data_IF_864737582993
#
_entry.id   IF_864737582993
#
_cell.length_a   1.000
_cell.length_b   1.000
_cell.length_c   1.000
_cell.angle_alpha   90.00
_cell.angle_beta   90.00
_cell.angle_gamma   90.00
#
_symmetry.space_group_name_H-M   'P 1'
#
loop_
_entity.id
_entity.type
_entity.pdbx_description
1 polymer ?
2 polymer ?
3 water ?
#
# COMPACT_ATOMS: atom_id res chain seq x y z
N UNK A 1 15.88 6.47 -8.90
CA UNK A 1 14.83 6.17 -9.94
C UNK A 1 13.64 5.46 -9.33
N UNK A 2 12.73 4.95 -10.16
CA UNK A 2 11.52 4.22 -9.71
C UNK A 2 11.50 2.85 -10.35
N UNK A 3 10.80 1.91 -9.72
CA UNK A 3 10.51 0.63 -10.38
C UNK A 3 9.18 0.09 -9.92
N UNK A 4 8.49 -0.68 -10.77
CA UNK A 4 7.27 -1.39 -10.34
C UNK A 4 7.64 -2.80 -9.90
N UNK A 5 6.91 -3.32 -8.92
CA UNK A 5 7.21 -4.63 -8.34
C UNK A 5 5.89 -5.26 -8.01
N UNK A 6 5.71 -6.52 -8.42
CA UNK A 6 4.64 -7.38 -7.89
C UNK A 6 4.99 -7.95 -6.52
N UNK A 7 4.04 -7.83 -5.61
CA UNK A 7 4.23 -8.24 -4.24
C UNK A 7 2.99 -9.05 -3.78
N UNK A 8 3.17 -10.33 -3.45
CA UNK A 8 2.10 -11.16 -2.90
C UNK A 8 2.18 -11.20 -1.39
N UNK A 9 1.08 -10.84 -0.75
CA UNK A 9 0.98 -10.83 0.69
C UNK A 9 -0.21 -11.64 1.09
N UNK A 10 -0.01 -12.58 2.02
CA UNK A 10 -1.05 -13.51 2.45
C UNK A 10 -1.56 -13.08 3.80
N UNK A 11 -2.84 -12.71 3.83
CA UNK A 11 -3.48 -12.23 5.05
C UNK A 11 -3.51 -13.29 6.15
N UNK A 12 -3.16 -12.91 7.38
CA UNK A 12 -3.03 -13.88 8.47
C UNK A 12 -3.38 -13.36 9.88
N UNK A 13 -4.55 -12.77 10.11
CA UNK A 13 -5.59 -12.45 9.12
C UNK A 13 -5.52 -11.04 8.51
N UNK A 14 -4.54 -10.23 8.93
CA UNK A 14 -4.30 -8.94 8.31
C UNK A 14 -3.12 -9.04 7.32
N UNK A 15 -2.94 -7.99 6.55
CA UNK A 15 -1.78 -7.83 5.67
C UNK A 15 -0.48 -7.47 6.39
N UNK A 16 -0.59 -6.87 7.57
CA UNK A 16 0.58 -6.47 8.33
C UNK A 16 1.32 -5.23 7.83
N UNK A 17 0.59 -4.29 7.25
CA UNK A 17 1.15 -2.98 6.97
C UNK A 17 0.06 -1.90 7.06
N UNK A 18 0.47 -0.65 7.13
CA UNK A 18 -0.47 0.45 7.22
C UNK A 18 -0.32 1.31 5.99
N UNK A 19 -1.38 2.04 5.68
CA UNK A 19 -1.38 2.95 4.56
C UNK A 19 -1.87 4.35 4.97
N UNK A 20 -1.49 5.30 4.14
CA UNK A 20 -2.02 6.64 4.19
C UNK A 20 -2.18 7.19 2.77
N UNK A 21 -3.00 8.23 2.62
CA UNK A 21 -3.17 8.90 1.35
C UNK A 21 -4.53 8.68 0.73
N UNK A 22 -4.56 8.71 -0.59
CA UNK A 22 -5.82 8.62 -1.31
C UNK A 22 -6.38 9.98 -1.67
N UNK A 23 -7.22 10.03 -2.70
CA UNK A 23 -8.02 11.22 -2.99
C UNK A 23 -8.96 11.40 -1.81
N UNK A 24 -8.97 12.61 -1.26
CA UNK A 24 -9.81 12.97 -0.14
C UNK A 24 -9.17 12.62 1.18
N UNK A 25 -7.93 12.12 1.13
CA UNK A 25 -7.20 11.70 2.31
C UNK A 25 -6.32 12.84 2.77
N UNK A 26 -5.48 12.62 3.77
CA UNK A 26 -4.78 13.74 4.37
C UNK A 26 -3.31 13.84 3.91
N UNK A 27 -2.98 13.14 2.83
CA UNK A 27 -1.64 13.14 2.30
C UNK A 27 -0.86 11.96 2.83
N UNK A 28 0.45 12.08 2.80
CA UNK A 28 1.31 10.97 3.17
C UNK A 28 2.63 11.51 3.69
N UNK A 29 3.37 10.71 4.48
CA UNK A 29 4.63 11.19 5.07
C UNK A 29 5.74 11.34 4.06
N UNK A 30 5.53 11.03 2.77
CA UNK A 30 6.60 10.89 1.75
C UNK A 30 6.69 11.96 0.69
N UNK A 31 5.55 12.30 0.07
CA UNK A 31 5.49 13.29 -1.03
C UNK A 31 4.35 14.26 -0.79
N UNK A 32 4.62 15.56 -0.65
CA UNK A 32 3.52 16.52 -0.54
C UNK A 32 2.49 16.40 -1.70
N UNK A 33 2.90 16.36 -2.96
CA UNK A 33 1.93 16.59 -4.07
C UNK A 33 1.09 15.39 -4.52
N UNK A 34 1.43 14.18 -4.06
CA UNK A 34 0.90 12.93 -4.62
C UNK A 34 -0.37 12.50 -3.82
N UNK A 35 -1.47 12.20 -4.52
CA UNK A 35 -2.72 11.78 -3.84
C UNK A 35 -2.79 10.25 -3.69
N UNK A 36 -1.68 9.60 -3.97
CA UNK A 36 -1.63 8.17 -4.00
C UNK A 36 -1.73 7.54 -2.63
N UNK A 37 -1.77 6.20 -2.65
CA UNK A 37 -1.85 5.33 -1.48
C UNK A 37 -0.46 4.80 -1.22
N UNK A 38 0.10 5.14 -0.07
CA UNK A 38 1.46 4.80 0.27
C UNK A 38 1.49 3.90 1.48
N UNK A 39 2.35 2.90 1.42
CA UNK A 39 2.69 2.11 2.59
C UNK A 39 3.49 2.98 3.58
N UNK A 40 3.04 3.06 4.83
CA UNK A 40 3.70 3.92 5.82
C UNK A 40 4.45 3.16 6.90
N UNK A 41 3.98 1.96 7.23
CA UNK A 41 4.70 1.11 8.22
C UNK A 41 4.47 -0.33 7.83
N UNK A 42 5.48 -1.18 8.04
CA UNK A 42 5.40 -2.61 7.78
C UNK A 42 5.76 -3.35 9.09
N UNK A 43 4.89 -4.22 9.55
CA UNK A 43 5.17 -5.02 10.74
C UNK A 43 6.33 -5.97 10.46
N UNK A 44 7.41 -5.88 11.24
CA UNK A 44 8.65 -6.61 10.92
C UNK A 44 8.58 -8.13 10.85
N UNK A 45 7.70 -8.73 11.62
CA UNK A 45 7.54 -10.18 11.50
C UNK A 45 6.13 -10.48 11.09
N UNK A 46 5.53 -9.56 10.35
CA UNK A 46 4.22 -9.78 9.79
C UNK A 46 4.32 -10.28 8.35
N UNK A 47 3.16 -10.51 7.73
CA UNK A 47 3.08 -11.09 6.38
C UNK A 47 3.79 -10.33 5.27
N UNK A 48 3.95 -9.02 5.43
CA UNK A 48 4.62 -8.17 4.42
C UNK A 48 6.12 -7.92 4.65
N UNK A 49 6.65 -8.46 5.74
CA UNK A 49 8.06 -8.44 6.11
C UNK A 49 8.96 -8.76 4.94
N UNK A 50 9.92 -7.88 4.65
CA UNK A 50 10.94 -8.07 3.59
C UNK A 50 10.41 -7.85 2.18
N UNK A 51 9.09 -7.72 2.02
CA UNK A 51 8.45 -7.59 0.70
C UNK A 51 8.01 -6.15 0.42
N UNK A 52 7.51 -5.48 1.46
CA UNK A 52 7.14 -4.08 1.37
C UNK A 52 8.00 -3.24 2.29
N UNK A 53 8.06 -1.96 1.96
CA UNK A 53 8.76 -0.98 2.79
C UNK A 53 8.03 0.35 2.78
N UNK A 54 8.16 1.13 3.85
CA UNK A 54 7.57 2.46 3.89
C UNK A 54 7.98 3.25 2.64
N UNK A 55 7.03 3.96 2.05
CA UNK A 55 7.28 4.74 0.85
C UNK A 55 6.83 4.08 -0.45
N UNK A 56 6.62 2.75 -0.42
CA UNK A 56 6.01 2.01 -1.55
C UNK A 56 4.61 2.54 -1.87
N UNK A 57 4.36 2.79 -3.14
CA UNK A 57 3.10 3.38 -3.56
C UNK A 57 2.30 2.27 -4.18
N UNK A 58 1.11 2.00 -3.66
CA UNK A 58 0.29 0.92 -4.20
C UNK A 58 -0.46 1.43 -5.39
N UNK A 59 -0.28 0.79 -6.57
CA UNK A 59 -1.01 1.20 -7.79
C UNK A 59 -1.99 0.14 -8.30
N UNK A 60 -1.95 -1.05 -7.71
CA UNK A 60 -2.93 -2.08 -8.01
C UNK A 60 -3.01 -3.11 -6.89
N UNK A 61 -4.18 -3.70 -6.68
CA UNK A 61 -4.33 -4.77 -5.74
C UNK A 61 -5.41 -5.71 -6.18
N UNK A 62 -5.04 -6.99 -6.29
CA UNK A 62 -5.87 -8.03 -6.91
C UNK A 62 -6.55 -7.59 -8.19
N UNK A 63 -5.81 -6.83 -9.02
CA UNK A 63 -6.25 -6.34 -10.33
C UNK A 63 -7.08 -5.07 -10.31
N UNK A 64 -7.40 -4.56 -9.12
CA UNK A 64 -8.06 -3.25 -8.98
C UNK A 64 -7.07 -2.11 -8.98
N UNK A 65 -7.29 -1.13 -9.86
CA UNK A 65 -6.42 0.04 -9.87
C UNK A 65 -6.51 0.87 -8.57
N UNK A 66 -5.35 1.25 -8.05
CA UNK A 66 -5.25 2.16 -6.92
C UNK A 66 -4.76 3.56 -7.31
N UNK A 67 -4.65 3.79 -8.61
CA UNK A 67 -4.17 5.09 -9.10
C UNK A 67 -5.25 6.13 -8.96
N UNK A 68 -4.99 7.14 -8.12
CA UNK A 68 -5.96 8.20 -7.79
C UNK A 68 -7.24 7.65 -7.23
N UNK A 69 -7.10 6.57 -6.46
CA UNK A 69 -8.22 6.00 -5.76
C UNK A 69 -8.56 6.85 -4.53
N UNK A 70 -9.83 6.87 -4.14
CA UNK A 70 -10.21 7.55 -2.93
C UNK A 70 -9.71 6.79 -1.69
N UNK A 71 -9.39 7.51 -0.62
CA UNK A 71 -8.94 6.93 0.63
C UNK A 71 -9.82 5.82 1.18
N UNK A 72 -11.12 6.11 1.31
CA UNK A 72 -12.07 5.15 1.86
C UNK A 72 -12.22 3.91 1.02
N UNK A 73 -12.23 4.09 -0.30
CA UNK A 73 -12.28 2.95 -1.20
C UNK A 73 -11.04 2.04 -1.09
N UNK A 74 -9.85 2.62 -1.02
CA UNK A 74 -8.64 1.83 -0.82
C UNK A 74 -8.70 1.01 0.47
N UNK A 75 -9.04 1.64 1.59
CA UNK A 75 -9.17 0.92 2.89
C UNK A 75 -10.19 -0.21 2.75
N UNK A 76 -11.31 0.08 2.11
CA UNK A 76 -12.40 -0.90 1.96
C UNK A 76 -11.92 -2.11 1.16
N UNK A 77 -11.26 -1.86 0.03
CA UNK A 77 -10.70 -2.94 -0.79
C UNK A 77 -9.73 -3.83 -0.04
N UNK A 78 -8.71 -3.22 0.56
CA UNK A 78 -7.68 -3.96 1.26
C UNK A 78 -8.23 -4.76 2.42
N UNK A 79 -9.21 -4.20 3.12
CA UNK A 79 -9.80 -4.88 4.26
C UNK A 79 -10.77 -5.97 3.85
N UNK A 80 -11.38 -5.81 2.70
CA UNK A 80 -12.36 -6.76 2.23
C UNK A 80 -11.76 -8.00 1.58
N UNK A 81 -10.60 -7.88 0.96
CA UNK A 81 -9.97 -9.02 0.34
C UNK A 81 -9.68 -10.07 1.39
N UNK A 82 -9.63 -11.30 0.92
CA UNK A 82 -9.34 -12.43 1.76
C UNK A 82 -8.15 -13.18 1.21
N UNK A 83 -7.49 -13.95 2.09
CA UNK A 83 -6.36 -14.81 1.73
C UNK A 83 -5.26 -14.01 1.03
N UNK A 84 -4.91 -14.35 -0.20
CA UNK A 84 -3.79 -13.73 -0.87
C UNK A 84 -4.16 -12.39 -1.53
N UNK A 85 -3.25 -11.42 -1.43
CA UNK A 85 -3.42 -10.14 -2.13
C UNK A 85 -2.19 -9.91 -2.96
N UNK A 86 -2.42 -9.73 -4.26
CA UNK A 86 -1.38 -9.51 -5.24
C UNK A 86 -1.31 -8.04 -5.54
N UNK A 87 -0.25 -7.41 -5.04
CA UNK A 87 -0.09 -5.98 -5.20
C UNK A 87 0.87 -5.68 -6.32
N UNK A 88 0.69 -4.52 -6.91
CA UNK A 88 1.74 -3.87 -7.66
C UNK A 88 2.04 -2.55 -6.96
N UNK A 89 3.31 -2.33 -6.71
CA UNK A 89 3.79 -1.13 -6.07
C UNK A 89 4.83 -0.43 -6.93
N UNK A 90 4.97 0.88 -6.71
CA UNK A 90 6.08 1.66 -7.27
C UNK A 90 7.03 1.95 -6.11
N UNK A 91 8.28 1.54 -6.27
CA UNK A 91 9.28 1.77 -5.26
C UNK A 91 10.32 2.75 -5.80
N UNK A 92 10.70 3.73 -4.98
CA UNK A 92 11.80 4.62 -5.28
C UNK A 92 13.04 3.87 -4.91
N UNK A 93 14.05 4.02 -5.75
CA UNK A 93 15.35 3.38 -5.55
C UNK A 93 16.46 4.40 -5.69
N UNK A 94 17.44 4.27 -4.80
CA UNK A 94 18.63 5.12 -4.80
C UNK A 94 19.28 5.17 -6.18
N UNK A 95 19.65 6.37 -6.57
CA UNK A 95 20.49 6.57 -7.72
C UNK A 95 21.83 5.93 -7.38
N UNK B 5 -3.59 10.25 10.34
CA UNK B 5 -3.56 8.89 10.92
C UNK B 5 -3.49 7.83 9.82
N UNK B 6 -2.45 7.01 9.83
CA UNK B 6 -2.36 5.85 8.95
C UNK B 6 -3.36 4.80 9.32
N UNK B 7 -3.58 3.85 8.42
CA UNK B 7 -4.59 2.83 8.63
C UNK B 7 -3.97 1.45 8.49
N UNK B 8 -3.91 0.71 9.58
CA UNK B 8 -3.48 -0.71 9.50
C UNK B 8 -4.46 -1.61 8.73
N UNK B 9 -3.90 -2.39 7.82
CA UNK B 9 -4.64 -3.39 7.06
C UNK B 9 -3.96 -4.76 7.13
#
# INVERSE_FOLDING_TARGET
GSMEIRVRVEKDPELGFSISGGVGGRGNPFRPDDDGIFVTRVQPEGPASKLLQPGDKIIQANGYSFINIEHGQAVSLLKTFQNTVELIIVREVSS
EXLGLDVPV
#
